data_IF_005333891970
#
_entry.id   IF_005333891970
#
_cell.length_a   1.000
_cell.length_b   1.000
_cell.length_c   1.000
_cell.angle_alpha   90.00
_cell.angle_beta   90.00
_cell.angle_gamma   90.00
#
_symmetry.space_group_name_H-M   'P 1'
#
loop_
_entity.id
_entity.type
_entity.pdbx_description
1 polymer ?
#
# COMPACT_ATOMS: atom_id res chain seq x y z
N UNK A 1 24.93 -25.66 9.63
CA UNK A 1 25.15 -26.24 8.21
C UNK A 1 24.66 -25.17 7.26
N UNK A 2 25.29 -24.90 6.28
CA UNK A 2 25.05 -23.60 5.17
C UNK A 2 24.84 -24.67 4.06
N UNK A 3 23.74 -24.73 3.05
CA UNK A 3 22.87 -25.44 1.74
C UNK A 3 23.07 -24.81 0.80
N UNK A 4 23.56 -24.55 -0.31
CA UNK A 4 22.57 -23.55 -1.45
C UNK A 4 21.29 -24.63 -1.81
N UNK A 5 20.48 -23.53 -2.13
CA UNK A 5 18.93 -23.84 -3.03
C UNK A 5 19.31 -23.87 -4.28
N UNK A 6 18.99 -24.70 -5.11
CA UNK A 6 18.35 -24.55 -7.04
C UNK A 6 17.34 -23.08 -6.98
N UNK A 7 17.25 -22.04 -5.96
CA UNK A 7 16.60 -21.16 -6.49
C UNK A 7 17.22 -19.79 -5.49
N UNK A 8 18.48 -18.91 -6.02
CA UNK A 8 18.34 -18.03 -5.39
C UNK A 8 19.08 -18.06 -3.69
N UNK A 9 19.46 -19.35 -3.29
CA UNK A 9 19.49 -18.73 -1.93
C UNK A 9 20.59 -19.76 -1.27
N UNK A 10 20.58 -19.25 -0.02
CA UNK A 10 21.37 -20.10 1.27
C UNK A 10 20.65 -20.50 2.43
N UNK A 11 20.22 -22.20 2.63
CA UNK A 11 19.57 -22.46 4.01
C UNK A 11 20.51 -22.59 4.84
N UNK A 12 19.65 -22.03 6.10
CA UNK A 12 20.62 -22.29 7.63
C UNK A 12 20.17 -23.30 8.39
N UNK A 13 20.91 -24.57 8.88
CA UNK A 13 20.62 -25.96 9.67
C UNK A 13 21.09 -25.60 10.63
N UNK A 14 20.50 -25.95 11.91
CA UNK A 14 20.76 -26.40 13.14
C UNK A 14 20.90 -28.20 12.90
N UNK A 15 22.20 -28.53 12.93
CA UNK A 15 22.54 -29.53 12.78
C UNK A 15 22.49 -30.35 14.00
N UNK A 16 22.16 -29.88 15.50
CA UNK A 16 21.94 -31.04 16.01
C UNK A 16 20.35 -31.21 16.43
N UNK A 17 19.64 -30.66 15.37
CA UNK A 17 18.34 -30.87 16.20
C UNK A 17 17.79 -31.25 14.51
N UNK A 18 18.55 -30.85 13.10
CA UNK A 18 17.74 -31.09 11.81
C UNK A 18 16.93 -30.03 11.16
N UNK A 19 16.62 -29.11 12.12
CA UNK A 19 15.62 -27.69 12.06
C UNK A 19 16.59 -26.85 10.69
N UNK A 20 15.33 -26.61 10.12
CA UNK A 20 15.59 -25.61 8.98
C UNK A 20 15.40 -24.03 9.69
N UNK A 21 16.59 -23.14 9.95
CA UNK A 21 16.18 -21.80 10.40
C UNK A 21 15.77 -20.92 9.89
N UNK A 22 16.53 -21.34 8.22
CA UNK A 22 15.51 -20.34 7.28
C UNK A 22 16.68 -19.83 6.47
N UNK A 23 16.09 -19.08 5.32
CA UNK A 23 17.04 -18.90 3.67
C UNK A 23 17.27 -17.80 4.10
N UNK A 24 18.54 -17.50 3.52
CA UNK A 24 19.54 -16.24 3.01
C UNK A 24 19.29 -15.89 1.64
N UNK A 25 18.68 -14.63 1.06
CA UNK A 25 18.64 -14.48 -0.10
C UNK A 25 19.94 -13.15 -0.51
N UNK A 26 20.59 -13.18 -1.28
CA UNK A 26 21.65 -12.27 -1.78
C UNK A 26 21.24 -11.29 -3.02
N UNK A 27 21.20 -9.84 -2.46
CA UNK A 27 20.74 -8.89 -3.86
C UNK A 27 22.42 -9.52 -4.82
N UNK A 28 22.18 -9.72 -5.94
CA UNK A 28 23.15 -9.66 -6.52
C UNK A 28 24.39 -8.20 -7.20
N UNK A 29 25.60 -8.67 -7.21
CA UNK A 29 26.37 -7.77 -7.11
C UNK A 29 26.33 -6.87 -5.94
N UNK A 30 25.88 -6.98 -5.16
CA UNK A 30 25.70 -6.00 -3.61
C UNK A 30 25.50 -6.72 -2.36
N UNK A 31 26.16 -6.15 -1.30
CA UNK A 31 26.28 -6.68 -0.15
C UNK A 31 24.68 -6.74 0.77
N UNK A 32 24.11 -6.83 0.12
CA UNK A 32 22.63 -6.23 0.67
C UNK A 32 21.64 -8.01 0.76
N UNK A 33 21.10 -8.52 1.66
CA UNK A 33 20.22 -9.44 1.98
C UNK A 33 19.37 -9.86 2.62
N UNK A 34 18.46 -10.51 2.40
CA UNK A 34 17.38 -10.97 3.61
C UNK A 34 17.46 -12.07 4.03
N UNK A 35 17.30 -12.34 5.17
CA UNK A 35 16.98 -13.77 5.62
C UNK A 35 15.47 -14.08 6.27
N UNK A 36 15.06 -15.02 5.42
CA UNK A 36 13.38 -15.67 5.57
C UNK A 36 12.87 -16.68 6.75
N UNK A 37 12.50 -17.21 7.77
CA UNK A 37 12.42 -18.53 8.20
C UNK A 37 11.41 -18.97 8.13
N UNK A 38 11.36 -20.37 8.11
CA UNK A 38 10.32 -21.02 7.91
C UNK A 38 8.41 -20.82 7.82
N UNK A 39 8.47 -19.35 8.95
CA UNK A 39 7.35 -18.98 9.97
C UNK A 39 7.15 -17.90 8.98
N UNK A 40 8.02 -17.43 8.20
CA UNK A 40 7.57 -16.09 7.04
C UNK A 40 7.97 -15.20 7.46
N UNK A 41 8.78 -14.74 8.61
CA UNK A 41 9.65 -13.56 9.47
C UNK A 41 10.27 -13.51 8.57
N UNK A 42 10.79 -11.76 8.50
CA UNK A 42 12.05 -11.99 8.02
C UNK A 42 13.32 -10.81 8.39
N UNK A 43 14.70 -11.01 8.63
CA UNK A 43 15.30 -9.78 9.22
C UNK A 43 16.30 -9.55 7.94
N UNK A 44 16.84 -8.58 7.14
CA UNK A 44 17.93 -7.90 6.55
C UNK A 44 18.20 -6.95 6.62
N UNK A 45 19.24 -6.46 5.63
CA UNK A 45 19.85 -5.04 5.49
C UNK A 45 18.80 -3.92 4.78
N UNK A 46 18.85 -2.85 5.28
CA UNK A 46 17.90 -1.91 4.76
C UNK A 46 17.57 -1.89 3.19
N UNK A 47 18.07 -2.07 2.01
CA UNK A 47 17.87 -1.81 0.51
C UNK A 47 17.40 -3.74 0.22
N UNK A 48 18.09 -4.24 1.09
CA UNK A 48 17.64 -5.80 0.45
C UNK A 48 16.29 -6.46 0.79
N UNK A 49 15.84 -5.52 2.03
CA UNK A 49 14.50 -5.65 2.61
C UNK A 49 13.36 -4.93 1.68
N UNK A 50 14.26 -3.71 0.85
CA UNK A 50 13.06 -3.14 0.13
C UNK A 50 12.86 -3.91 -1.12
N UNK A 51 13.74 -4.56 -1.46
CA UNK A 51 13.32 -6.00 -2.72
C UNK A 51 12.46 -7.04 -2.20
N UNK A 52 11.88 -6.87 -1.36
CA UNK A 52 10.83 -8.42 -0.69
C UNK A 52 9.30 -7.81 -1.31
N UNK A 53 9.00 -8.81 -2.09
CA UNK A 53 7.19 -9.04 -1.97
C UNK A 53 6.71 -10.16 -1.54
N UNK A 54 5.72 -9.88 -1.03
CA UNK A 54 4.88 -10.96 -0.50
C UNK A 54 3.73 -11.63 -1.76
N UNK A 55 3.17 -12.40 -1.72
CA UNK A 55 2.30 -12.48 -3.10
C UNK A 55 1.49 -13.56 -1.83
N UNK A 56 0.13 -12.95 -2.19
CA UNK A 56 -1.34 -13.63 -1.61
C UNK A 56 -2.18 -13.76 -2.77
N UNK A 57 -2.45 -14.80 -2.95
CA UNK A 57 -3.86 -15.19 -4.23
C UNK A 57 -3.43 -14.38 -5.36
N UNK A 58 -2.04 -14.71 -6.04
CA UNK A 58 -1.52 -13.99 -6.75
C UNK A 58 -1.23 -12.53 -6.72
N UNK A 59 -1.97 -11.68 -5.85
CA UNK A 59 -1.36 -10.59 -5.46
C UNK A 59 -0.25 -9.90 -4.78
N UNK A 60 0.63 -9.16 -5.43
CA UNK A 60 1.48 -8.62 -3.98
C UNK A 60 0.64 -7.47 -2.94
N UNK A 61 1.19 -8.27 -2.12
CA UNK A 61 1.23 -7.15 -0.51
C UNK A 61 1.88 -6.61 -0.54
N UNK A 62 1.21 -4.78 -0.49
CA UNK A 62 2.51 -4.08 0.31
C UNK A 62 3.19 -4.53 1.78
N UNK A 63 4.41 -4.45 1.22
CA UNK A 63 5.42 -5.02 2.19
C UNK A 63 5.34 -3.60 3.51
N UNK A 64 4.79 -2.85 3.56
CA UNK A 64 4.37 -1.60 4.97
C UNK A 64 3.84 -2.23 5.29
N UNK A 65 2.14 -3.00 5.14
CA UNK A 65 1.83 -3.42 6.57
C UNK A 65 2.28 -4.70 6.62
N UNK A 66 3.22 -5.58 6.03
CA UNK A 66 3.82 -6.47 6.72
C UNK A 66 5.01 -6.18 7.31
N UNK A 67 5.88 -5.70 6.95
CA UNK A 67 6.66 -5.03 7.87
C UNK A 67 6.42 -4.62 9.52
N UNK A 68 5.30 -4.42 10.00
CA UNK A 68 4.95 -4.48 11.42
C UNK A 68 4.98 -5.81 11.91
N UNK A 69 4.64 -6.51 11.06
CA UNK A 69 3.80 -7.72 11.97
C UNK A 69 4.81 -9.11 11.64
N UNK A 70 5.96 -9.02 10.70
CA UNK A 70 6.68 -9.91 10.29
C UNK A 70 8.50 -9.56 10.26
N UNK A 71 8.82 -8.10 9.78
CA UNK A 71 10.01 -7.88 10.54
C UNK A 71 10.15 -8.30 12.25
N UNK A 72 11.39 -9.09 11.98
CA UNK A 72 12.12 -9.22 13.21
C UNK A 72 13.69 -9.00 13.37
N UNK A 73 13.75 -8.39 14.20
CA UNK A 73 15.52 -7.77 14.29
C UNK A 73 15.95 -8.78 14.74
N UNK A 74 17.24 -9.55 14.15
CA UNK A 74 17.97 -10.57 14.77
C UNK A 74 17.67 -11.94 14.65
N UNK A 75 16.82 -11.89 13.91
CA UNK A 75 16.17 -13.06 13.55
C UNK A 75 16.53 -14.49 13.28
N UNK A 76 18.03 -14.65 12.78
CA UNK A 76 18.89 -16.03 12.84
C UNK A 76 19.89 -16.05 14.27
N UNK A 77 20.01 -14.85 14.88
CA UNK A 77 20.79 -15.22 16.01
C UNK A 77 19.44 -15.75 17.26
N UNK A 78 18.14 -15.09 17.14
CA UNK A 78 17.81 -15.58 17.88
C UNK A 78 16.89 -16.81 17.72
N UNK A 79 16.79 -17.51 16.39
CA UNK A 79 16.29 -18.94 16.56
C UNK A 79 17.56 -19.96 16.60
N UNK A 80 19.06 -19.50 15.97
CA UNK A 80 20.16 -20.15 16.18
C UNK A 80 20.20 -20.32 18.34
N UNK A 81 19.66 -19.18 19.04
CA UNK A 81 19.61 -19.12 20.07
C UNK A 81 18.36 -20.18 21.36
N UNK A 82 17.79 -21.04 20.09
CA UNK A 82 16.63 -21.99 20.31
C UNK A 82 15.42 -21.09 20.90
N UNK A 83 15.15 -19.25 20.41
CA UNK A 83 13.88 -18.84 20.42
C UNK A 83 13.11 -19.73 19.20
N UNK A 84 11.78 -19.80 20.13
CA UNK A 84 10.52 -20.48 19.00
C UNK A 84 9.66 -19.10 18.54
N UNK A 85 9.18 -19.13 17.03
CA UNK A 85 8.54 -18.02 16.48
C UNK A 85 7.01 -18.90 16.23
N UNK A 86 5.83 -17.95 16.24
CA UNK A 86 4.78 -18.89 15.27
C UNK A 86 4.73 -17.91 14.05
N UNK A 87 4.44 -19.12 13.24
CA UNK A 87 3.18 -17.48 11.46
C UNK A 87 3.13 -16.26 12.37
N UNK A 88 2.99 -14.98 11.56
CA UNK A 88 2.36 -14.03 12.53
C UNK A 88 0.66 -14.35 11.98
N UNK A 89 0.46 -13.65 12.41
CA UNK A 89 -1.42 -13.84 12.01
C UNK A 89 -1.35 -12.71 10.78
N UNK A 90 -2.30 -13.08 9.82
CA UNK A 90 -2.02 -12.67 8.40
C UNK A 90 -3.98 -11.72 8.10
N UNK A 91 -4.58 -12.42 9.25
CA UNK A 91 -6.21 -11.76 8.98
C UNK A 91 -5.84 -9.91 9.66
N UNK A 92 -6.48 -9.53 8.88
CA UNK A 92 -6.88 -8.13 8.77
C UNK A 92 -6.24 -7.13 7.83
N UNK A 93 -5.33 -8.67 6.94
CA UNK A 93 -4.49 -7.83 5.87
C UNK A 93 -5.27 -7.62 4.60
N UNK A 94 -6.18 -6.75 4.48
CA UNK A 94 -6.84 -6.12 3.13
C UNK A 94 -6.34 -5.31 2.20
N UNK A 95 -6.70 -5.74 1.30
CA UNK A 95 -6.26 -4.66 -0.03
C UNK A 95 -6.23 -2.94 0.44
N UNK A 96 -5.32 -2.30 -0.46
CA UNK A 96 -5.29 -0.95 -0.56
C UNK A 96 -6.67 -0.75 -0.91
N UNK A 97 -7.70 0.82 -0.59
CA UNK A 97 -8.78 1.08 -0.37
C UNK A 97 -8.49 1.63 -2.24
N UNK A 98 -9.52 1.49 -2.88
CA UNK A 98 -9.56 1.96 -4.53
C UNK A 98 -10.10 3.46 -4.53
N UNK A 99 -9.47 4.75 -5.13
CA UNK A 99 -9.85 5.46 -5.37
C UNK A 99 -10.16 6.37 -6.59
N UNK A 100 -11.53 7.08 -6.86
CA UNK A 100 -11.56 7.42 -8.09
C UNK A 100 -12.05 9.24 -8.06
N UNK A 101 -11.41 9.64 -8.30
CA UNK A 101 -11.56 11.40 -8.45
C UNK A 101 -12.85 11.48 -9.73
N UNK A 102 -13.75 12.34 -9.46
CA UNK A 102 -14.68 12.81 -10.22
C UNK A 102 -14.69 14.31 -10.25
N UNK A 103 -14.84 14.94 -11.38
CA UNK A 103 -15.27 16.51 -11.60
C UNK A 103 -16.36 16.56 -12.52
N UNK A 104 -17.11 17.41 -11.63
CA UNK A 104 -18.45 17.78 -11.98
C UNK A 104 -18.03 19.29 -13.07
N UNK A 105 -17.91 18.62 -14.41
CA UNK A 105 -17.47 19.85 -15.58
C UNK A 105 -18.93 18.84 -16.79
N UNK A 106 -19.99 19.97 -16.84
CA UNK A 106 -21.02 19.58 -17.51
C UNK A 106 -20.06 19.33 -19.34
N UNK A 107 -19.92 18.62 -19.86
CA UNK A 107 -19.52 18.33 -20.87
C UNK A 107 -20.71 18.21 -21.86
N UNK A 108 -20.54 18.22 -22.84
CA UNK A 108 -21.43 17.84 -24.17
C UNK A 108 -20.73 15.89 -24.72
N UNK A 109 -21.24 15.31 -24.51
CA UNK A 109 -20.90 13.98 -24.70
C UNK A 109 -19.89 14.09 -26.18
N UNK A 110 -18.41 13.61 -26.18
CA UNK A 110 -17.67 13.00 -27.19
C UNK A 110 -16.72 12.46 -26.94
N UNK A 111 -16.92 11.26 -26.02
CA UNK A 111 -15.37 9.90 -25.56
C UNK A 111 -14.86 9.74 -26.76
N UNK A 112 -13.28 9.68 -26.76
CA UNK A 112 -12.48 9.09 -27.42
C UNK A 112 -11.40 8.43 -26.76
N UNK A 113 -11.36 7.16 -26.60
CA UNK A 113 -11.45 6.19 -25.76
C UNK A 113 -10.14 6.27 -25.45
N UNK A 114 -8.94 7.07 -26.18
CA UNK A 114 -7.35 6.90 -26.07
C UNK A 114 -6.75 8.52 -25.09
N UNK A 115 -7.59 9.30 -25.31
CA UNK A 115 -7.54 11.06 -24.17
C UNK A 115 -7.56 10.83 -23.06
N UNK A 116 -6.44 11.70 -22.28
CA UNK A 116 -6.89 11.81 -20.74
C UNK A 116 -7.86 13.11 -20.87
N UNK A 117 -9.15 12.81 -20.35
CA UNK A 117 -10.01 14.16 -20.16
C UNK A 117 -9.16 15.12 -19.72
N UNK A 118 -8.91 16.63 -20.93
CA UNK A 118 -9.16 17.74 -20.56
C UNK A 118 -10.27 18.37 -20.41
N UNK A 119 -10.33 19.01 -19.03
CA UNK A 119 -11.23 20.09 -18.25
C UNK A 119 -10.73 21.24 -18.25
N UNK A 120 -12.16 22.21 -18.76
CA UNK A 120 -11.87 23.53 -19.14
C UNK A 120 -12.55 24.66 -17.89
N UNK A 121 -11.72 24.10 -16.91
CA UNK A 121 -12.60 25.35 -15.74
C UNK A 121 -12.74 26.82 -16.45
N UNK A 122 -13.88 27.06 -16.60
CA UNK A 122 -14.10 28.73 -16.95
C UNK A 122 -14.76 29.48 -16.04
N UNK A 123 -14.98 28.79 -14.59
CA UNK A 123 -15.84 29.44 -13.12
C UNK A 123 -14.54 30.17 -12.59
N UNK A 124 -13.65 29.70 -12.63
CA UNK A 124 -12.73 29.48 -11.44
C UNK A 124 -12.86 28.70 -10.50
N UNK A 125 -13.79 28.03 -10.21
CA UNK A 125 -13.80 27.01 -9.30
C UNK A 125 -14.06 25.70 -9.91
N UNK A 126 -13.13 24.46 -8.98
CA UNK A 126 -13.23 23.34 -9.61
C UNK A 126 -14.56 22.15 -8.43
N UNK A 127 -15.23 21.80 -9.08
CA UNK A 127 -16.13 21.34 -7.71
C UNK A 127 -15.40 19.96 -8.30
N UNK A 128 -14.96 19.16 -7.19
CA UNK A 128 -14.53 17.34 -7.46
C UNK A 128 -14.90 16.29 -6.44
N UNK A 129 -15.54 15.36 -6.81
CA UNK A 129 -16.01 14.34 -5.46
C UNK A 129 -15.01 13.29 -5.53
N UNK A 130 -14.01 13.08 -4.91
CA UNK A 130 -13.26 11.26 -4.53
C UNK A 130 -13.92 10.90 -3.61
N UNK A 131 -13.95 9.60 -4.12
CA UNK A 131 -15.04 8.20 -3.74
C UNK A 131 -13.70 7.27 -3.45
N UNK A 132 -14.08 6.68 -2.30
CA UNK A 132 -12.86 5.47 -1.95
C UNK A 132 -13.35 4.48 -1.78
N UNK A 133 -12.69 3.04 -1.77
CA UNK A 133 -14.07 2.24 -1.61
C UNK A 133 -12.44 1.35 -0.73
N UNK A 134 -13.49 0.18 0.08
CA UNK A 134 -12.13 -0.22 1.06
C UNK A 134 -13.33 -1.77 1.18
N UNK A 135 -13.30 -2.58 0.77
CA UNK A 135 -14.04 -4.21 0.39
C UNK A 135 -14.16 -4.79 1.70
N UNK A 136 -13.14 -4.89 2.00
CA UNK A 136 -12.50 -5.15 3.31
C UNK A 136 -12.10 -5.02 4.69
N UNK A 137 -12.41 -3.61 4.91
CA UNK A 137 -11.83 -2.46 5.86
C UNK A 137 -12.72 -1.56 5.77
N UNK A 138 -12.25 -0.38 6.39
CA UNK A 138 -12.78 1.13 6.23
C UNK A 138 -11.81 1.84 5.61
N UNK A 139 -12.51 2.59 5.15
CA UNK A 139 -11.52 4.25 4.67
C UNK A 139 -11.31 5.22 5.79
N UNK A 140 -10.10 5.07 6.78
CA UNK A 140 -9.82 5.85 7.80
C UNK A 140 -9.93 7.62 7.18
N UNK A 141 -8.80 8.26 5.83
CA UNK A 141 -9.46 9.36 5.97
C UNK A 141 -8.60 9.35 4.50
N UNK A 142 -9.78 10.51 4.27
CA UNK A 142 -9.33 11.36 2.47
C UNK A 142 -8.90 12.35 2.37
N UNK A 143 -7.51 12.87 1.90
CA UNK A 143 -6.80 13.91 2.03
C UNK A 143 -6.94 14.46 0.31
N UNK A 144 -7.36 15.41 0.26
CA UNK A 144 -7.39 15.90 -1.65
C UNK A 144 -5.97 17.03 -1.40
N UNK A 145 -4.87 17.22 -2.29
CA UNK A 145 -3.93 17.79 -2.40
C UNK A 145 -3.91 18.71 -3.47
N UNK A 146 -3.94 20.57 -3.80
CA UNK A 146 -3.87 21.10 -5.10
C UNK A 146 -2.12 21.27 -4.89
N UNK A 147 -1.66 21.51 -5.79
CA UNK A 147 0.02 21.62 -5.95
C UNK A 147 0.80 21.73 -4.75
N UNK A 148 0.25 20.43 -4.56
CA UNK A 148 1.23 20.26 -3.29
C UNK A 148 0.85 21.11 -1.65
N UNK A 149 -0.31 21.44 -1.75
CA UNK A 149 -1.15 22.11 -0.38
C UNK A 149 -1.91 21.35 -0.39
N UNK A 150 -2.46 20.76 0.72
CA UNK A 150 -3.69 20.26 1.25
C UNK A 150 -4.76 21.12 1.10
N UNK A 151 -6.15 20.46 0.40
CA UNK A 151 -7.19 21.26 -0.20
C UNK A 151 -8.57 21.30 1.27
N UNK A 152 -7.98 22.29 2.26
CA UNK A 152 -8.76 22.20 3.13
C UNK A 152 -10.43 22.40 2.96
N UNK A 153 -10.88 21.30 3.87
CA UNK A 153 -12.75 21.04 3.60
C UNK A 153 -13.24 22.34 3.93
N UNK A 154 -13.88 23.30 3.26
CA UNK A 154 -14.73 24.48 3.83
C UNK A 154 -15.79 24.52 4.80
N UNK A 155 -16.20 23.18 5.48
CA UNK A 155 -17.15 22.85 6.21
C UNK A 155 -16.30 21.39 7.50
N UNK A 156 -16.43 22.33 8.90
CA UNK A 156 -16.27 21.34 9.49
C UNK A 156 -17.37 20.58 9.52
N UNK A 157 -17.22 18.92 9.64
CA UNK A 157 -18.09 17.73 9.65
C UNK A 157 -18.51 16.99 8.53
N UNK A 158 -17.50 15.72 8.76
CA UNK A 158 -17.48 14.62 7.87
C UNK A 158 -18.82 14.31 7.88
N UNK A 159 -19.18 14.25 6.48
CA UNK A 159 -20.03 13.48 6.31
C UNK A 159 -19.81 12.65 5.22
N UNK A 160 -19.88 11.26 5.72
CA UNK A 160 -19.96 9.91 4.89
C UNK A 160 -21.20 9.95 4.19
N UNK A 161 -21.98 10.09 3.20
CA UNK A 161 -22.82 10.03 2.78
C UNK A 161 -22.85 9.34 1.21
N UNK A 162 -23.42 7.87 1.34
CA UNK A 162 -23.47 7.69 0.35
C UNK A 162 -24.91 8.42 -0.47
N UNK A 163 -25.08 8.43 -1.57
CA UNK A 163 -26.47 9.41 -2.13
C UNK A 163 -27.69 9.09 -1.66
N UNK A 164 -28.27 7.82 -0.70
CA UNK A 164 -29.10 7.40 0.04
C UNK A 164 -29.04 7.87 1.79
N UNK A 165 -28.04 8.32 2.11
CA UNK A 165 -27.88 8.85 3.52
C UNK A 165 -27.50 7.86 4.42
N UNK A 166 -27.21 6.94 4.13
CA UNK A 166 -26.32 5.60 5.08
C UNK A 166 -24.91 5.51 5.05
N UNK A 167 -24.29 5.94 6.92
CA UNK A 167 -22.90 6.00 6.78
C UNK A 167 -22.22 4.93 6.35
N UNK A 168 -21.82 4.61 5.57
CA UNK A 168 -20.61 3.55 4.75
C UNK A 168 -19.39 3.42 4.72
N UNK A 169 -18.57 3.36 6.18
CA UNK A 169 -17.44 3.61 5.97
C UNK A 169 -16.45 3.17 5.40
N UNK A 170 -16.91 2.47 4.31
CA UNK A 170 -16.35 1.24 3.56
C UNK A 170 -15.80 2.02 2.23
N UNK A 171 -17.36 3.24 2.02
CA UNK A 171 -17.13 3.43 0.62
C UNK A 171 -17.83 5.44 0.46
N UNK A 172 -16.72 5.85 1.67
CA UNK A 172 -16.82 7.25 1.74
C UNK A 172 -16.99 8.26 0.34
N UNK A 173 -17.32 9.31 0.19
CA UNK A 173 -17.40 9.90 -0.98
C UNK A 173 -17.42 11.46 -0.04
N UNK A 174 -16.43 12.17 -0.78
CA UNK A 174 -15.87 13.36 -0.15
C UNK A 174 -16.15 14.59 -1.13
N UNK A 175 -16.68 15.53 -1.30
CA UNK A 175 -16.92 16.86 -1.79
C UNK A 175 -16.02 18.05 -1.98
N UNK A 176 -15.04 18.15 -2.47
CA UNK A 176 -14.26 19.41 -2.56
C UNK A 176 -14.51 20.46 -3.59
N UNK A 177 -14.59 21.85 -3.42
CA UNK A 177 -14.26 23.12 -3.71
C UNK A 177 -13.19 24.05 -4.06
N UNK A 178 -12.31 23.93 -5.35
CA UNK A 178 -11.04 24.16 -5.54
C UNK A 178 -11.24 24.89 -5.87
N UNK A 179 -10.80 26.52 -5.73
CA UNK A 179 -10.08 27.21 -6.53
C UNK A 179 -9.73 27.17 -7.39
N UNK A 180 -9.67 27.65 -8.98
CA UNK A 180 -8.81 27.83 -9.87
C UNK A 180 -7.93 29.32 -10.15
N UNK A 181 -7.20 29.09 -10.70
CA UNK A 181 -6.40 30.54 -11.14
C UNK A 181 -7.08 30.33 -12.98
N UNK A 182 -7.54 31.45 -13.12
CA UNK A 182 -7.87 31.91 -14.80
C UNK A 182 -7.13 32.50 -14.95
N UNK A 183 -6.10 31.76 -15.85
CA UNK A 183 -5.49 32.70 -16.89
C UNK A 183 -6.10 33.41 -17.61
N UNK A 184 -5.70 34.71 -18.08
CA UNK A 184 -6.05 35.78 -19.15
C UNK A 184 -6.30 35.17 -20.74
N UNK A 185 -6.96 34.53 -21.49
CA UNK A 185 -6.62 34.36 -22.57
C UNK A 185 -5.70 35.39 -23.49
N UNK A 186 -4.35 35.56 -23.86
CA UNK A 186 -3.56 36.41 -24.69
C UNK A 186 -4.05 36.02 -26.07
#
# INVERSE_FOLDING_TARGET
MFTPTTQKGVQVWNVATGELLGTYYFVEKTTEYVFISPEGLFDGSPAGMKELYFVRNNKPIPLDKLFEKFYTPELLRRKANGEKFSPPNIDGLYDAPKVAIKYAEVKRNLEVEDDKPTYNNTSGIAEITVNATAPEDKVDEIRLFHNGKAVNLATRGLFVTDADGTDSKNTPSIYYRVPTILEPLH
#
